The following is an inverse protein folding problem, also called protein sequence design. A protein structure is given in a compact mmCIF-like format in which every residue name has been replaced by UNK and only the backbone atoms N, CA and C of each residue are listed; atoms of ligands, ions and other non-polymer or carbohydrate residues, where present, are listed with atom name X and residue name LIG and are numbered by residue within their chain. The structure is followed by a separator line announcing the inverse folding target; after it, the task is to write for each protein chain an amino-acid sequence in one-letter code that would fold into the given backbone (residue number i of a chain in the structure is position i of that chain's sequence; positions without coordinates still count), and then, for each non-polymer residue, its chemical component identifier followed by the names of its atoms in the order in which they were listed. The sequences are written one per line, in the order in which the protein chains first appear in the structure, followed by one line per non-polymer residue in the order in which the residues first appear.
data_IF_949457679897
#
_entry.id   IF_949457679897
#
_cell.length_a   1.000
_cell.length_b   1.000
_cell.length_c   1.000
_cell.angle_alpha   90.00
_cell.angle_beta   90.00
_cell.angle_gamma   90.00
#
_symmetry.space_group_name_H-M   'P 1'
#
loop_
_entity.id
_entity.type
_entity.pdbx_description
1 polymer ?
#
# COMPACT_ATOMS: atom_id res chain seq x y z
N UNK A 1 26.31 -27.78 7.80
CA UNK A 1 26.19 -26.69 8.25
C UNK A 1 25.12 -26.11 9.05
N UNK A 2 25.84 -26.02 10.48
CA UNK A 2 24.63 -25.86 11.69
C UNK A 2 24.77 -23.97 10.89
N UNK A 3 23.11 -23.38 10.18
CA UNK A 3 23.40 -21.99 9.46
C UNK A 3 23.04 -21.47 10.82
N UNK A 4 23.70 -20.38 10.99
CA UNK A 4 24.33 -19.45 12.63
C UNK A 4 22.27 -18.70 12.03
N UNK A 5 21.73 -19.15 13.77
CA UNK A 5 20.00 -18.90 13.50
C UNK A 5 20.30 -17.11 13.92
N UNK A 6 21.04 -16.36 14.31
CA UNK A 6 21.42 -15.29 14.17
C UNK A 6 21.48 -13.96 12.97
N UNK A 7 22.17 -14.75 11.72
CA UNK A 7 22.46 -14.14 10.28
C UNK A 7 21.21 -12.91 10.24
N UNK A 8 21.19 -11.99 9.99
CA UNK A 8 23.08 -11.56 9.17
C UNK A 8 23.75 -11.01 10.45
N UNK A 9 23.76 -11.13 11.35
CA UNK A 9 24.50 -10.91 12.38
C UNK A 9 25.69 -12.20 13.18
N UNK A 10 26.98 -11.95 13.31
CA UNK A 10 27.59 -12.63 13.55
C UNK A 10 27.27 -13.71 15.01
N UNK A 11 26.93 -13.36 15.69
CA UNK A 11 26.14 -14.01 16.52
C UNK A 11 24.95 -13.71 17.44
N UNK A 12 24.98 -14.11 18.79
CA UNK A 12 23.78 -13.44 19.17
C UNK A 12 23.90 -12.36 20.32
N UNK A 13 24.98 -12.22 20.58
CA UNK A 13 25.59 -11.42 21.29
C UNK A 13 25.57 -9.85 20.28
N UNK A 14 26.55 -9.63 19.16
CA UNK A 14 25.83 -8.56 18.10
C UNK A 14 23.88 -8.08 18.05
N UNK A 15 23.59 -9.61 18.09
CA UNK A 15 22.27 -9.39 17.90
C UNK A 15 21.66 -8.34 19.09
N UNK A 16 22.11 -9.08 20.14
CA UNK A 16 21.12 -8.20 21.11
C UNK A 16 21.45 -6.59 21.72
N UNK A 17 22.99 -6.33 21.10
CA UNK A 17 23.27 -5.10 21.17
C UNK A 17 22.99 -4.58 20.02
N UNK A 18 22.73 -4.59 19.22
CA UNK A 18 22.09 -3.96 18.12
C UNK A 18 20.74 -3.87 18.53
N UNK A 19 20.10 -4.47 18.73
CA UNK A 19 18.57 -4.67 19.48
C UNK A 19 18.33 -3.16 20.50
N UNK A 20 19.28 -3.47 22.10
CA UNK A 20 19.47 -2.68 22.91
C UNK A 20 19.79 -1.24 22.27
N UNK A 21 20.95 -0.76 21.28
CA UNK A 21 21.16 0.10 20.82
C UNK A 21 20.22 1.12 20.09
N UNK A 22 19.66 0.20 19.12
CA UNK A 22 18.61 0.77 18.13
C UNK A 22 17.24 0.98 18.97
N UNK A 23 16.70 0.07 19.32
CA UNK A 23 15.09 -0.01 19.78
C UNK A 23 15.34 0.27 21.31
N UNK A 24 15.54 0.07 22.40
CA UNK A 24 15.88 0.48 23.49
C UNK A 24 16.53 1.83 24.02
N UNK A 25 17.53 1.71 23.71
CA UNK A 25 18.29 2.96 24.32
C UNK A 25 18.76 3.68 23.26
N UNK A 26 18.26 3.69 21.43
CA UNK A 26 18.44 4.54 20.86
C UNK A 26 18.79 5.64 20.71
N UNK A 27 20.19 4.93 20.54
CA UNK A 27 21.08 5.12 20.58
C UNK A 27 21.86 6.07 19.78
N UNK A 28 22.45 7.58 19.82
CA UNK A 28 22.81 8.53 18.70
C UNK A 28 24.03 7.63 17.40
N UNK A 29 24.49 7.90 16.28
CA UNK A 29 25.32 7.09 15.90
C UNK A 29 26.99 7.77 16.54
N UNK A 30 26.73 8.77 16.94
CA UNK A 30 28.04 9.51 17.61
C UNK A 30 28.32 8.25 18.68
N UNK A 31 27.39 8.08 19.91
CA UNK A 31 27.24 7.70 20.91
C UNK A 31 27.56 5.67 20.51
N UNK A 32 27.13 5.51 19.57
CA UNK A 32 27.36 4.11 19.21
C UNK A 32 29.09 3.82 18.39
N UNK A 33 29.63 4.62 17.49
CA UNK A 33 30.93 4.66 17.13
C UNK A 33 31.45 4.97 18.26
N UNK A 34 31.42 5.43 19.34
CA UNK A 34 32.05 5.85 20.22
C UNK A 34 32.38 4.37 21.07
N UNK A 35 31.33 4.04 21.60
CA UNK A 35 31.14 2.69 22.24
C UNK A 35 32.34 1.12 21.56
N UNK A 36 31.74 1.40 20.60
CA UNK A 36 32.57 0.38 19.39
C UNK A 36 33.94 0.71 19.47
N UNK A 37 34.32 1.84 19.35
CA UNK A 37 35.97 2.19 19.47
C UNK A 37 36.55 1.64 20.99
N UNK A 38 35.70 2.37 22.38
CA UNK A 38 35.75 1.72 23.38
C UNK A 38 36.04 0.22 23.89
N UNK A 39 34.93 -0.31 22.90
CA UNK A 39 34.90 -1.64 23.50
C UNK A 39 35.98 -2.29 22.15
N UNK A 40 36.45 -2.09 21.27
CA UNK A 40 37.50 -2.71 20.46
C UNK A 40 39.27 -2.71 21.69
N UNK A 41 38.69 -1.11 21.69
CA UNK A 41 40.33 -0.79 22.54
C UNK A 41 40.43 -1.87 23.96
N UNK A 42 39.23 -2.31 24.50
CA UNK A 42 39.32 -3.57 25.44
C UNK A 42 39.54 -4.87 25.28
N UNK A 43 39.10 -4.84 23.82
CA UNK A 43 39.05 -6.53 23.27
C UNK A 43 40.03 -6.68 22.32
N UNK A 44 41.33 -5.97 22.28
CA UNK A 44 42.57 -6.34 21.19
C UNK A 44 42.37 -5.76 20.06
N UNK A 45 41.35 -4.88 19.67
CA UNK A 45 40.92 -4.54 18.24
C UNK A 45 39.33 -4.92 17.97
N UNK A 46 38.85 -6.08 18.89
CA UNK A 46 37.79 -6.94 18.13
C UNK A 46 36.47 -6.17 19.10
N UNK A 47 35.18 -5.91 17.67
CA UNK A 47 34.20 -5.35 18.28
C UNK A 47 33.24 -5.91 17.53
N UNK A 48 31.58 -5.93 18.24
CA UNK A 48 30.97 -6.72 17.15
C UNK A 48 30.12 -5.69 16.12
N UNK A 49 30.38 -4.55 16.03
CA UNK A 49 30.11 -3.19 15.21
C UNK A 49 31.66 -3.00 15.26
N UNK A 50 32.24 -2.72 13.81
CA UNK A 50 33.26 -1.26 13.47
C UNK A 50 32.57 0.09 13.78
N UNK A 51 31.54 0.45 13.34
CA UNK A 51 31.15 1.43 13.93
C UNK A 51 29.21 2.01 13.54
N UNK A 52 28.68 3.00 13.79
CA UNK A 52 27.33 3.01 13.85
C UNK A 52 27.11 2.74 12.54
N UNK A 53 27.30 3.25 11.15
CA UNK A 53 27.37 2.60 9.76
C UNK A 53 27.32 0.96 9.64
N UNK A 54 28.42 0.64 9.97
CA UNK A 54 28.30 -1.26 10.06
C UNK A 54 27.71 -1.52 10.99
N UNK A 55 27.26 -1.74 11.99
CA UNK A 55 25.85 -1.43 12.39
C UNK A 55 24.31 -2.07 11.59
N UNK A 56 24.21 -0.23 11.32
CA UNK A 56 23.10 -0.08 10.24
C UNK A 56 23.19 -1.23 9.33
N UNK A 57 24.44 -1.70 8.48
CA UNK A 57 24.13 -2.11 7.17
C UNK A 57 23.78 -3.43 7.51
N UNK A 58 24.66 -4.18 9.08
CA UNK A 58 23.79 -5.51 9.01
C UNK A 58 22.29 -5.56 9.51
N UNK A 59 22.22 -4.81 10.52
CA UNK A 59 20.18 -4.64 10.52
C UNK A 59 19.79 -4.30 9.33
N UNK A 60 20.27 -3.52 8.09
CA UNK A 60 19.45 -3.65 7.05
C UNK A 60 19.65 -4.45 5.81
N UNK A 61 20.81 -5.56 6.09
CA UNK A 61 21.05 -6.75 5.66
C UNK A 61 20.15 -7.87 6.07
N UNK A 62 19.35 -7.71 7.21
CA UNK A 62 18.71 -9.07 7.72
C UNK A 62 17.67 -9.81 7.11
N UNK A 63 17.53 -11.15 7.03
CA UNK A 63 16.71 -11.86 5.98
C UNK A 63 15.23 -12.18 6.38
N UNK A 64 15.69 -12.50 7.99
CA UNK A 64 14.28 -11.83 9.03
C UNK A 64 14.09 -10.65 9.13
N UNK A 65 13.23 -9.95 8.08
CA UNK A 65 13.37 -8.58 8.32
C UNK A 65 12.30 -8.03 7.00
N UNK A 66 11.36 -6.71 6.96
CA UNK A 66 10.45 -6.32 6.76
C UNK A 66 10.79 -5.94 4.83
N UNK A 67 9.51 -5.91 4.23
CA UNK A 67 9.93 -5.54 3.37
C UNK A 67 10.86 -4.29 2.38
N UNK A 68 11.89 -3.98 2.06
CA UNK A 68 12.94 -2.92 1.86
C UNK A 68 12.07 -1.94 1.49
N UNK A 69 12.83 -0.74 1.95
CA UNK A 69 12.06 0.48 1.10
C UNK A 69 12.49 1.08 0.01
N UNK A 70 12.35 1.41 -0.92
CA UNK A 70 12.38 2.06 -2.23
C UNK A 70 11.75 3.30 -2.76
N UNK A 71 12.32 3.63 -3.82
CA UNK A 71 11.59 5.41 -3.83
C UNK A 71 12.20 5.71 -5.51
N UNK A 72 11.15 6.50 -5.83
CA UNK A 72 11.31 6.89 -7.54
C UNK A 72 10.84 8.72 -7.30
N UNK A 73 10.91 9.46 -7.85
CA UNK A 73 10.37 10.44 -8.35
C UNK A 73 9.31 10.58 -9.15
N UNK A 74 8.41 11.58 -8.86
CA UNK A 74 7.52 12.35 -10.01
C UNK A 74 7.36 13.58 -10.21
N UNK A 75 7.13 14.13 -11.54
CA UNK A 75 7.52 15.16 -12.20
C UNK A 75 6.63 15.75 -12.88
N UNK A 76 6.26 17.21 -13.08
CA UNK A 76 4.97 17.73 -13.80
C UNK A 76 5.82 17.77 -15.38
N UNK A 77 4.87 16.80 -15.84
CA UNK A 77 5.56 17.08 -17.52
C UNK A 77 4.06 17.60 -18.82
N UNK A 78 3.00 18.50 -17.93
CA UNK A 78 2.48 18.94 -19.05
C UNK A 78 2.99 20.55 -19.23
N UNK A 79 2.02 21.41 -20.10
CA UNK A 79 2.99 22.85 -20.32
C UNK A 79 3.28 23.57 -19.23
N UNK A 80 4.11 24.56 -19.59
CA UNK A 80 4.82 25.63 -18.31
C UNK A 80 4.44 27.05 -19.43
N UNK A 81 3.78 27.78 -18.23
CA UNK A 81 3.74 29.09 -18.92
C UNK A 81 4.43 29.99 -19.73
N UNK A 82 4.13 30.26 -20.46
CA UNK A 82 5.27 31.69 -20.87
C UNK A 82 5.67 32.66 -19.78
N UNK A 83 7.19 32.78 -19.12
CA UNK A 83 8.01 33.50 -18.14
C UNK A 83 7.63 32.69 -16.73
N UNK A 84 7.44 33.27 -15.57
CA UNK A 84 7.67 32.93 -14.37
C UNK A 84 6.74 31.25 -14.01
N UNK A 85 7.51 30.47 -14.29
CA UNK A 85 7.37 29.17 -14.11
C UNK A 85 6.95 28.52 -12.34
N UNK A 86 5.84 28.73 -11.95
CA UNK A 86 5.45 27.75 -10.72
C UNK A 86 6.21 26.78 -10.19
N UNK A 87 6.96 26.85 -8.96
CA UNK A 87 8.03 26.37 -8.65
C UNK A 87 7.55 24.55 -8.23
N UNK A 88 6.25 24.07 -8.42
CA UNK A 88 5.43 22.82 -8.56
C UNK A 88 5.42 22.07 -9.85
N UNK A 89 5.60 23.41 -10.64
CA UNK A 89 5.97 22.44 -12.11
C UNK A 89 7.48 22.10 -12.52
N UNK A 90 8.40 22.66 -11.14
CA UNK A 90 9.54 22.20 -11.61
C UNK A 90 10.54 21.63 -10.45
N UNK A 91 9.68 21.35 -9.45
CA UNK A 91 9.66 20.63 -8.04
C UNK A 91 9.74 18.74 -9.08
N UNK A 92 11.00 18.20 -8.17
CA UNK A 92 10.44 16.49 -8.31
C UNK A 92 9.89 16.06 -6.75
N UNK A 93 9.08 14.88 -6.69
CA UNK A 93 8.14 14.62 -5.92
C UNK A 93 8.35 13.10 -5.50
N UNK A 94 8.78 13.14 -4.62
CA UNK A 94 9.89 11.73 -3.95
C UNK A 94 8.56 10.82 -3.44
N UNK A 95 8.46 9.72 -3.91
CA UNK A 95 7.50 8.73 -3.57
C UNK A 95 8.06 7.50 -2.53
N UNK A 96 8.21 6.89 -1.47
CA UNK A 96 8.69 5.95 -1.18
C UNK A 96 7.29 5.02 -0.71
N UNK A 97 8.15 3.31 -0.75
CA UNK A 97 7.42 2.38 -1.07
C UNK A 97 8.24 1.45 -0.48
N UNK A 98 7.25 0.02 -0.37
CA UNK A 98 7.63 -1.32 -0.10
C UNK A 98 6.90 -2.41 -1.55
N UNK A 99 7.90 -3.16 -2.15
CA UNK A 99 7.25 -3.60 -3.18
C UNK A 99 6.02 -4.27 -2.92
N UNK A 100 4.73 -4.22 -3.54
CA UNK A 100 3.53 -4.36 -2.40
C UNK A 100 3.72 -6.13 -3.20
N UNK A 101 4.26 -7.14 -4.32
CA UNK A 101 4.31 -8.06 -4.59
C UNK A 101 4.68 -9.00 -3.10
N UNK A 102 5.88 -8.76 -3.05
CA UNK A 102 6.95 -9.28 -1.80
C UNK A 102 6.08 -8.88 -0.21
N UNK A 103 5.55 -7.77 -0.28
CA UNK A 103 4.72 -7.41 0.76
C UNK A 103 3.46 -8.59 1.51
N UNK A 104 2.49 -8.81 -0.18
CA UNK A 104 1.43 -9.95 -0.28
C UNK A 104 2.35 -11.51 0.09
N UNK A 105 3.63 -11.39 -0.06
CA UNK A 105 4.55 -12.68 0.41
C UNK A 105 4.49 -13.02 1.20
N UNK A 106 5.34 -12.22 1.72
CA UNK A 106 5.74 -12.33 3.20
C UNK A 106 4.36 -12.38 4.29
N UNK A 107 3.19 -11.59 4.24
CA UNK A 107 2.35 -12.03 4.69
C UNK A 107 1.50 -13.39 4.45
N UNK A 108 1.43 -13.55 3.50
CA UNK A 108 1.00 -15.19 2.94
C UNK A 108 1.62 -15.63 3.84
N UNK A 109 2.88 -16.19 4.17
CA UNK A 109 3.82 -16.86 4.87
C UNK A 109 4.08 -16.51 6.31
N UNK A 110 3.32 -15.36 6.72
CA UNK A 110 3.31 -15.59 8.61
C UNK A 110 2.61 -16.54 9.01
N UNK A 111 3.15 -17.29 9.68
CA UNK A 111 2.36 -18.53 10.88
C UNK A 111 2.20 -17.85 11.64
N UNK A 112 1.87 -16.37 12.16
CA UNK A 112 1.01 -15.91 12.95
C UNK A 112 -0.67 -16.04 12.82
N UNK A 113 -0.96 -15.88 11.44
CA UNK A 113 -2.39 -16.54 10.95
C UNK A 113 -2.72 -17.58 10.47
N UNK A 114 -1.96 -18.87 11.22
CA UNK A 114 -2.13 -20.17 11.13
C UNK A 114 -3.56 -20.16 11.53
N UNK A 115 -4.81 -21.18 10.57
CA UNK A 115 -6.23 -21.20 11.00
C UNK A 115 -7.08 -19.69 11.12
N UNK A 116 -6.00 -18.70 10.53
CA UNK A 116 -6.92 -17.50 10.47
C UNK A 116 -6.83 -16.80 8.93
N UNK A 117 -6.69 -17.92 7.91
CA UNK A 117 -6.71 -17.17 6.83
C UNK A 117 -7.48 -18.03 6.02
N UNK A 118 -8.70 -17.51 4.83
CA UNK A 118 -8.85 -18.26 3.45
C UNK A 118 -8.68 -18.43 2.47
N UNK A 119 -8.27 -19.16 2.04
CA UNK A 119 -7.56 -19.91 0.89
C UNK A 119 -8.59 -19.75 -0.12
N UNK A 120 -9.72 -20.24 0.02
CA UNK A 120 -11.14 -19.66 -0.87
C UNK A 120 -11.49 -19.31 -0.94
N UNK A 121 -12.60 -18.33 -1.65
CA UNK A 121 -14.09 -17.97 -1.68
C UNK A 121 -15.05 -18.87 -0.72
N UNK A 122 -15.69 -18.42 0.38
CA UNK A 122 -17.00 -19.40 1.13
C UNK A 122 -18.37 -19.01 0.70
N UNK A 123 -19.15 -19.66 1.10
CA UNK A 123 -20.39 -19.34 1.24
C UNK A 123 -20.52 -20.04 2.72
N UNK A 124 -21.02 -19.11 3.67
CA UNK A 124 -21.38 -20.05 5.01
C UNK A 124 -23.16 -19.62 4.72
N UNK A 125 -23.71 -20.54 5.34
CA UNK A 125 -25.03 -20.67 5.75
C UNK A 125 -25.65 -21.00 7.27
N UNK A 126 -26.03 -20.30 7.92
CA UNK A 126 -26.93 -20.85 9.11
C UNK A 126 -27.81 -20.88 8.85
N UNK A 127 -28.79 -22.04 9.36
CA UNK A 127 -30.35 -21.90 9.40
C UNK A 127 -30.95 -21.16 7.41
N UNK A 128 -29.94 -22.13 6.56
CA UNK A 128 -30.09 -21.67 5.27
C UNK A 128 -30.50 -19.73 4.92
N UNK A 129 -29.90 -19.33 6.14
CA UNK A 129 -29.77 -18.10 5.83
C UNK A 129 -28.02 -17.79 5.46
N UNK A 130 -27.70 -16.97 4.63
CA UNK A 130 -26.17 -16.61 4.19
C UNK A 130 -25.61 -15.79 5.14
N UNK A 131 -24.29 -15.99 5.87
CA UNK A 131 -23.89 -15.38 6.34
C UNK A 131 -22.57 -14.46 5.77
N UNK A 132 -22.18 -13.67 6.34
CA UNK A 132 -20.83 -12.64 5.92
C UNK A 132 -20.10 -12.28 7.03
N UNK A 133 -18.96 -12.68 6.81
CA UNK A 133 -18.12 -12.56 8.39
C UNK A 133 -16.89 -12.18 7.84
N UNK A 134 -15.47 -12.51 6.90
CA UNK A 134 -14.97 -12.05 6.45
C UNK A 134 -14.92 -11.83 5.32
N UNK A 135 -13.84 -11.43 4.49
CA UNK A 135 -13.98 -10.81 2.92
C UNK A 135 -14.01 -12.11 2.01
N UNK A 136 -13.40 -13.13 2.27
CA UNK A 136 -13.39 -14.31 1.42
C UNK A 136 -15.13 -14.84 1.90
N UNK A 137 -15.67 -14.59 2.29
CA UNK A 137 -17.77 -14.92 2.68
C UNK A 137 -18.15 -13.95 1.55
N UNK A 138 -17.61 -13.38 0.82
CA UNK A 138 -18.11 -12.07 0.21
C UNK A 138 -18.49 -12.12 -1.30
N UNK A 139 -19.77 -11.91 -1.73
CA UNK A 139 -20.02 -12.52 -2.79
C UNK A 139 -19.00 -12.22 -4.00
N UNK A 140 -18.75 -10.57 -4.18
CA UNK A 140 -17.27 -10.17 -4.78
C UNK A 140 -16.06 -11.29 -4.77
N UNK A 141 -15.54 -11.92 -3.80
CA UNK A 141 -14.70 -13.08 -3.85
C UNK A 141 -14.80 -14.10 -4.15
N UNK A 142 -16.08 -14.53 -4.23
CA UNK A 142 -16.65 -15.81 -4.87
C UNK A 142 -16.84 -15.40 -6.53
N UNK A 143 -17.47 -14.29 -6.78
CA UNK A 143 -17.71 -14.01 -8.61
C UNK A 143 -16.41 -14.02 -9.48
N UNK A 144 -15.04 -13.42 -8.48
CA UNK A 144 -14.13 -13.40 -8.62
C UNK A 144 -13.13 -15.31 -8.91
N UNK A 145 -13.23 -15.41 -8.17
CA UNK A 145 -12.65 -17.09 -7.55
C UNK A 145 -13.64 -17.64 -8.65
N UNK A 146 -14.99 -17.37 -9.43
CA UNK A 146 -15.76 -18.31 -10.49
C UNK A 146 -14.69 -18.22 -11.51
N UNK A 147 -14.47 -16.48 -12.05
CA UNK A 147 -14.17 -15.64 -13.33
C UNK A 147 -12.87 -16.58 -13.46
N UNK A 148 -11.78 -16.45 -12.57
CA UNK A 148 -10.81 -17.26 -12.72
C UNK A 148 -10.42 -18.71 -13.09
N UNK A 149 -11.58 -19.56 -12.34
CA UNK A 149 -11.47 -20.77 -12.41
C UNK A 149 -12.01 -21.30 -13.92
N UNK A 150 -12.34 -20.27 -14.86
CA UNK A 150 -13.16 -20.31 -16.03
C UNK A 150 -12.06 -21.01 -16.79
N UNK A 151 -10.26 -20.29 -16.92
CA UNK A 151 -9.03 -20.15 -17.64
C UNK A 151 -8.70 -21.28 -17.04
N UNK A 152 -8.34 -22.68 -17.93
CA UNK A 152 -7.30 -23.30 -17.58
C UNK A 152 -6.32 -23.02 -16.97
N UNK A 153 -5.53 -22.30 -17.73
CA UNK A 153 -4.09 -21.97 -16.64
C UNK A 153 -4.32 -21.10 -15.13
N UNK A 154 -5.34 -20.63 -14.84
CA UNK A 154 -5.83 -19.94 -13.83
C UNK A 154 -6.78 -21.20 -12.77
N UNK A 155 -7.58 -22.16 -13.46
CA UNK A 155 -8.21 -22.77 -12.31
C UNK A 155 -7.47 -23.56 -11.47
N UNK A 156 -7.79 -23.68 -10.39
CA UNK A 156 -7.11 -24.34 -8.98
C UNK A 156 -6.35 -23.24 -8.08
N UNK A 157 -6.21 -22.38 -8.96
CA UNK A 157 -5.37 -21.32 -8.36
C UNK A 157 -5.75 -20.14 -6.96
N UNK A 158 -5.08 -20.29 -5.83
CA UNK A 158 -5.86 -19.65 -4.71
C UNK A 158 -6.18 -18.16 -5.17
N UNK A 159 -7.06 -17.60 -4.54
CA UNK A 159 -7.30 -16.04 -5.34
C UNK A 159 -7.05 -15.30 -3.95
N UNK A 160 -5.98 -14.14 -4.18
CA UNK A 160 -5.66 -13.50 -3.01
C UNK A 160 -6.22 -11.95 -3.52
N UNK A 161 -7.10 -11.19 -2.98
CA UNK A 161 -7.85 -9.88 -2.56
C UNK A 161 -6.73 -9.20 -2.44
N UNK A 162 -6.39 -7.90 -2.79
CA UNK A 162 -5.46 -6.73 -2.19
C UNK A 162 -6.63 -5.91 -1.80
N UNK A 163 -5.88 -5.52 -0.80
CA UNK A 163 -6.97 -4.45 0.06
C UNK A 163 -6.04 -3.27 0.39
N UNK A 164 -6.63 -2.41 -0.63
CA UNK A 164 -5.65 -0.93 -0.05
C UNK A 164 -6.86 0.25 1.39
N UNK A 165 -5.66 1.07 1.35
CA UNK A 165 -6.12 2.13 1.98
C UNK A 165 -5.70 3.20 2.57
N UNK A 166 -5.63 4.65 1.98
CA UNK A 166 -4.65 5.85 2.03
C UNK A 166 -5.26 7.00 3.27
N UNK A 167 -4.41 7.32 3.82
CA UNK A 167 -5.52 8.53 5.14
C UNK A 167 -4.48 9.14 5.07
N UNK A 168 -4.24 10.80 5.26
CA UNK A 168 -3.90 11.78 4.65
C UNK A 168 -4.01 12.26 6.48
N UNK A 169 -2.37 12.21 6.99
CA UNK A 169 -2.30 12.80 8.29
C UNK A 169 -1.34 13.57 8.77
N UNK A 170 -1.74 14.87 9.81
CA UNK A 170 -1.46 15.75 10.12
C UNK A 170 -0.09 15.11 11.39
N UNK A 171 1.31 15.14 11.16
CA UNK A 171 1.62 14.75 12.21
C UNK A 171 2.57 16.04 13.68
N UNK A 172 2.87 17.12 13.13
CA UNK A 172 3.00 18.16 13.91
C UNK A 172 2.05 19.42 13.78
N UNK A 173 1.63 19.66 15.09
CA UNK A 173 1.03 20.95 15.33
C UNK A 173 1.79 21.92 15.65
N UNK A 174 2.67 22.96 15.34
CA UNK A 174 3.33 24.16 16.12
C UNK A 174 5.07 24.24 15.54
N UNK A 175 5.49 23.38 14.72
CA UNK A 175 7.08 23.60 14.70
C UNK A 175 7.69 23.21 12.77
N UNK A 176 6.64 23.49 12.37
CA UNK A 176 6.28 22.83 10.96
C UNK A 176 5.42 21.94 10.64
N UNK A 177 4.51 22.28 9.06
CA UNK A 177 2.80 21.58 9.17
C UNK A 177 3.57 20.46 8.14
N UNK A 178 3.97 19.09 9.18
CA UNK A 178 4.32 17.85 8.42
C UNK A 178 3.37 17.16 8.37
N UNK A 179 3.11 16.78 7.11
CA UNK A 179 1.80 15.93 7.01
C UNK A 179 2.35 14.53 6.18
N UNK A 180 1.96 13.45 6.70
CA UNK A 180 2.24 12.22 6.20
C UNK A 180 0.99 11.70 4.97
N UNK A 181 1.51 11.33 3.81
CA UNK A 181 -0.11 10.58 3.33
C UNK A 181 0.57 8.88 3.06
N UNK A 182 0.17 7.99 4.26
CA UNK A 182 0.77 6.53 4.33
C UNK A 182 -0.75 6.33 3.04
N UNK A 183 0.33 5.02 2.72
CA UNK A 183 -0.65 4.04 1.94
C UNK A 183 -0.47 2.70 2.33
N UNK A 184 -1.64 1.90 3.10
CA UNK A 184 -1.79 1.06 3.41
C UNK A 184 -2.21 -0.64 2.78
N UNK A 185 -1.76 -1.42 2.94
CA UNK A 185 -1.58 -2.76 1.81
C UNK A 185 -2.59 -3.64 3.69
N UNK A 186 -3.54 -4.35 2.78
CA UNK A 186 -3.82 -5.87 3.46
C UNK A 186 -4.34 -6.72 2.47
N UNK A 187 -4.25 -8.14 3.20
CA UNK A 187 -4.72 -9.50 2.35
C UNK A 187 -6.62 -9.83 2.80
N UNK A 188 -7.30 -10.17 1.72
CA UNK A 188 -8.86 -10.08 1.98
C UNK A 188 -8.71 -11.59 2.89
N UNK A 189 -7.79 -12.26 2.65
CA UNK A 189 -7.97 -13.65 3.02
C UNK A 189 -7.55 -14.01 4.33
N UNK A 190 -7.23 -12.92 5.05
CA UNK A 190 -7.05 -13.28 6.23
C UNK A 190 -8.39 -12.60 7.28
N UNK A 191 -8.56 -13.02 8.19
CA UNK A 191 -10.15 -13.10 8.63
C UNK A 191 -10.13 -11.90 9.40
N UNK A 192 -11.42 -10.97 9.65
CA UNK A 192 -11.34 -10.06 9.93
C UNK A 192 -11.10 -9.94 11.55
N UNK A 193 -10.86 -10.86 12.65
CA UNK A 193 -10.37 -10.14 13.72
C UNK A 193 -8.66 -10.67 13.68
N UNK A 194 -8.11 -10.64 12.83
CA UNK A 194 -6.86 -10.38 12.91
C UNK A 194 -6.14 -9.34 12.11
N UNK A 195 -6.87 -8.76 11.40
CA UNK A 195 -6.49 -7.23 11.02
C UNK A 195 -6.81 -6.12 12.26
N UNK A 196 -7.68 -6.54 13.09
CA UNK A 196 -7.53 -5.70 14.42
C UNK A 196 -6.21 -5.54 15.46
N UNK A 197 -5.54 -6.72 15.33
CA UNK A 197 -4.80 -7.33 16.34
C UNK A 197 -3.95 -7.23 16.70
N UNK A 198 -2.66 -6.01 15.68
CA UNK A 198 -1.50 -5.68 15.47
C UNK A 198 -0.76 -7.14 15.05
N UNK A 199 -1.12 -7.63 14.01
CA UNK A 199 -0.13 -8.78 13.76
C UNK A 199 0.66 -8.86 12.07
N UNK A 200 0.82 -7.54 12.07
CA UNK A 200 1.25 -7.61 10.42
C UNK A 200 -0.33 -7.85 9.18
N UNK A 201 -1.13 -7.85 9.68
CA UNK A 201 -2.17 -7.81 8.45
C UNK A 201 -2.38 -6.77 8.04
N UNK A 202 -2.18 -5.79 8.29
CA UNK A 202 -2.46 -4.18 7.83
C UNK A 202 -0.85 -3.51 7.49
N UNK A 203 0.07 -3.59 6.54
CA UNK A 203 1.35 -3.50 5.98
C UNK A 203 1.18 -1.64 5.66
N UNK A 204 2.09 -0.61 5.94
CA UNK A 204 2.23 0.26 5.82
C UNK A 204 2.92 0.35 4.49
N UNK A 205 2.56 0.18 3.12
CA UNK A 205 3.70 -0.03 1.65
C UNK A 205 4.33 1.32 1.05
N UNK A 206 3.30 2.40 1.56
CA UNK A 206 3.98 3.66 0.91
C UNK A 206 3.97 4.86 1.79
N UNK A 207 4.54 6.09 1.14
CA UNK A 207 4.52 7.23 1.52
C UNK A 207 4.11 8.30 0.18
N UNK A 208 2.71 8.30 0.16
CA UNK A 208 2.66 9.37 -1.15
C UNK A 208 3.17 11.09 -1.31
N UNK A 209 3.44 11.41 -2.31
CA UNK A 209 3.88 12.70 -2.26
C UNK A 209 2.74 13.54 -1.95
N UNK A 210 2.79 14.68 -1.39
CA UNK A 210 1.80 15.88 -1.08
C UNK A 210 2.63 16.97 -1.16
N UNK A 211 2.00 17.50 -3.00
CA UNK A 211 2.68 18.28 -3.26
C UNK A 211 1.63 20.14 -3.00
N UNK A 212 2.75 20.98 -2.35
CA UNK A 212 2.41 22.06 -1.73
C UNK A 212 2.60 23.05 -2.97
N UNK A 213 2.12 24.06 -3.24
CA UNK A 213 2.11 25.15 -3.50
C UNK A 213 1.44 26.70 -2.93
N UNK A 214 2.05 28.02 -3.26
CA UNK A 214 1.43 29.08 -2.78
C UNK A 214 0.18 29.49 -2.92
N UNK A 215 -0.64 30.40 -2.40
CA UNK A 215 -1.94 30.59 -1.94
C UNK A 215 -2.95 31.35 -3.71
N UNK A 216 -2.00 31.67 -4.67
CA UNK A 216 -2.11 31.84 -5.93
C UNK A 216 -2.48 30.90 -6.83
N UNK A 217 -1.99 29.57 -6.18
CA UNK A 217 -2.29 28.36 -7.44
C UNK A 217 -2.83 27.30 -6.87
N UNK A 218 -3.11 27.35 -5.34
CA UNK A 218 -3.79 26.03 -4.89
C UNK A 218 -5.23 25.58 -5.38
N UNK A 219 -5.80 26.94 -5.99
CA UNK A 219 -7.09 26.50 -6.57
C UNK A 219 -7.34 26.62 -8.16
N UNK A 220 -5.89 26.46 -8.67
CA UNK A 220 -5.96 26.65 -10.11
C UNK A 220 -6.57 25.29 -10.75
N UNK A 221 -6.42 25.09 -11.24
CA UNK A 221 -7.25 23.66 -12.29
C UNK A 221 -5.83 22.91 -13.15
N UNK A 222 -5.14 23.32 -12.90
CA UNK A 222 -3.75 22.52 -13.62
C UNK A 222 -2.75 22.37 -12.04
N UNK A 223 -3.13 22.58 -10.98
CA UNK A 223 -2.23 22.50 -10.05
C UNK A 223 -3.23 21.11 -9.19
N UNK A 224 -4.53 21.46 -8.98
CA UNK A 224 -6.06 20.53 -8.98
C UNK A 224 -5.46 19.23 -10.15
N UNK A 225 -5.33 18.83 -11.13
CA UNK A 225 -5.28 18.20 -12.29
C UNK A 225 -3.78 17.54 -11.70
N UNK A 226 -3.01 17.87 -11.71
CA UNK A 226 -1.74 17.74 -11.65
C UNK A 226 -1.61 16.69 -10.08
N UNK A 227 -2.09 17.42 -9.09
CA UNK A 227 -2.62 16.69 -7.52
C UNK A 227 -2.88 15.15 -7.76
N UNK A 228 -3.78 15.12 -8.69
CA UNK A 228 -4.69 13.69 -8.73
C UNK A 228 -4.01 13.21 -10.07
N UNK A 229 -2.90 13.42 -10.60
CA UNK A 229 -2.14 12.88 -11.53
C UNK A 229 -0.89 12.22 -10.47
N UNK A 230 -0.30 12.58 -9.99
CA UNK A 230 0.50 12.49 -9.04
C UNK A 230 0.33 11.33 -8.17
N UNK A 231 -1.03 11.70 -7.82
CA UNK A 231 -1.64 10.55 -6.73
C UNK A 231 -1.95 9.20 -7.59
N UNK A 232 -2.20 8.70 -9.07
CA UNK A 232 -3.11 7.55 -9.54
C UNK A 232 -1.42 7.20 -10.03
N UNK A 233 -0.54 7.92 -11.08
CA UNK A 233 0.71 7.62 -11.09
C UNK A 233 1.61 7.24 -10.08
N UNK A 234 1.57 7.78 -8.88
CA UNK A 234 2.05 6.95 -7.55
C UNK A 234 1.46 5.42 -7.29
N UNK A 235 0.31 5.21 -7.24
CA UNK A 235 -0.37 4.28 -7.17
C UNK A 235 -0.19 3.56 -7.90
N UNK A 236 -0.37 3.57 -9.57
CA UNK A 236 0.76 2.76 -10.83
C UNK A 236 1.55 2.23 -10.80
N UNK A 237 2.56 3.28 -9.90
CA UNK A 237 3.51 2.50 -9.79
C UNK A 237 4.52 1.66 -8.70
N UNK A 238 3.67 1.79 -7.71
CA UNK A 238 3.72 1.01 -6.83
C UNK A 238 3.32 -0.24 -6.88
N UNK A 239 1.89 -0.63 -7.21
CA UNK A 239 1.38 -1.89 -7.72
C UNK A 239 1.70 -2.14 -8.83
N UNK A 240 2.45 -2.03 -9.55
CA UNK A 240 3.06 -2.45 -10.81
C UNK A 240 3.57 -3.79 -10.64
N UNK A 241 4.22 -3.79 -9.66
CA UNK A 241 5.23 -5.10 -10.04
C UNK A 241 3.31 -6.66 -9.14
N UNK A 242 2.06 -6.10 -8.79
CA UNK A 242 1.55 -7.43 -8.81
C UNK A 242 0.56 -7.30 -10.12
N UNK A 243 1.18 -7.09 -10.78
CA UNK A 243 0.32 -6.89 -12.74
C UNK A 243 0.84 -8.49 -13.39
N UNK A 244 1.97 -9.08 -13.41
CA UNK A 244 2.09 -10.03 -13.37
C UNK A 244 0.91 -11.09 -12.86
N UNK A 245 1.66 -11.14 -11.68
CA UNK A 245 0.65 -12.25 -10.72
C UNK A 245 -1.02 -11.90 -10.89
N UNK A 246 -1.23 -11.42 -10.93
CA UNK A 246 -3.00 -10.93 -11.55
C UNK A 246 -3.34 -11.65 -12.66
N UNK A 247 -2.60 -11.93 -13.68
CA UNK A 247 -2.76 -12.94 -14.89
C UNK A 247 -2.39 -14.80 -14.69
N UNK A 248 -1.13 -14.22 -14.19
CA UNK A 248 -0.51 -16.28 -14.01
C UNK A 248 -0.34 -16.01 -12.45
N UNK A 249 -1.10 -17.44 -12.12
CA UNK A 249 -0.70 -17.48 -10.81
C UNK A 249 0.91 -17.96 -10.51
N UNK A 250 1.45 -17.39 -9.38
CA UNK A 250 3.14 -17.85 -8.66
C UNK A 250 2.84 -18.80 -7.67
N UNK A 251 3.84 -19.53 -7.85
CA UNK A 251 4.00 -20.45 -6.51
C UNK A 251 4.50 -19.64 -4.87
N UNK A 252 3.68 -19.28 -4.29
CA UNK A 252 3.38 -18.85 -2.80
C UNK A 252 3.54 -19.69 -1.44
N UNK A 253 4.35 -19.71 -0.95
CA UNK A 253 4.45 -20.31 0.45
C UNK A 253 3.44 -19.61 1.17
N UNK A 254 2.63 -20.51 1.83
CA UNK A 254 1.38 -20.19 3.08
C UNK A 254 1.90 -20.60 4.49
N UNK A 255 0.96 -19.64 5.33
CA UNK A 255 1.10 -19.90 6.82
C UNK A 255 0.67 -21.42 7.34
N UNK A 256 0.53 -22.21 6.45
CA UNK A 256 0.53 -23.64 6.85
C UNK A 256 1.71 -24.46 6.70
N UNK A 257 2.93 -23.98 6.05
CA UNK A 257 3.62 -24.45 5.75
C UNK A 257 3.31 -25.05 3.76
N UNK A 258 2.19 -25.17 3.44
CA UNK A 258 2.05 -25.99 2.05
C UNK A 258 2.31 -24.62 0.99
N UNK A 259 3.07 -25.10 -0.31
CA UNK A 259 3.25 -24.36 -1.47
C UNK A 259 1.69 -23.83 -2.52
N UNK A 260 0.51 -23.03 -2.57
CA UNK A 260 -0.26 -22.63 -3.45
C UNK A 260 0.17 -22.01 -4.87
N UNK A 261 -0.62 -22.29 -5.58
CA UNK A 261 -0.53 -20.99 -7.19
C UNK A 261 -1.39 -20.32 -6.60
N UNK A 262 -1.03 -18.69 -6.47
CA UNK A 262 -1.74 -17.57 -5.83
C UNK A 262 -2.17 -16.85 -7.53
N UNK A 263 -3.10 -16.40 -7.56
CA UNK A 263 -3.37 -15.27 -8.36
C UNK A 263 -3.81 -14.33 -7.49
N UNK A 264 -3.18 -12.80 -7.72
CA UNK A 264 -3.52 -11.29 -7.16
C UNK A 264 -4.95 -10.83 -7.86
N UNK A 265 -5.70 -10.18 -7.03
CA UNK A 265 -6.41 -9.07 -7.62
C UNK A 265 -6.47 -7.87 -6.74
N UNK A 266 -6.84 -6.50 -7.55
CA UNK A 266 -6.95 -5.69 -6.16
C UNK A 266 -8.29 -5.33 -5.99
N UNK A 267 -9.47 -5.02 -4.70
CA UNK A 267 -10.32 -6.00 -4.31
C UNK A 267 -11.17 -4.42 -3.58
N UNK A 268 -10.35 -3.91 -3.12
CA UNK A 268 -10.81 -2.33 -2.67
C UNK A 268 -9.87 -1.53 -1.83
N UNK A 269 -10.61 0.11 -1.83
CA UNK A 269 -9.81 0.99 -1.43
C UNK A 269 -10.63 1.40 -0.40
N UNK A 270 -10.36 1.39 0.95
CA UNK A 270 -10.61 1.75 2.31
C UNK A 270 -10.47 3.24 1.94
N UNK A 271 -11.40 3.93 1.74
CA UNK A 271 -11.11 5.91 1.59
C UNK A 271 -12.54 6.46 2.44
N UNK A 272 -11.90 7.93 3.19
CA UNK A 272 -13.35 8.68 3.04
C UNK A 272 -13.55 9.16 1.74
N UNK A 273 -14.59 10.05 2.09
CA UNK A 273 -15.02 10.74 0.72
C UNK A 273 -14.47 11.99 -0.20
N UNK A 274 -13.55 12.71 0.45
CA UNK A 274 -12.55 13.10 -0.17
C UNK A 274 -11.92 12.39 -1.26
N UNK A 275 -11.54 11.32 -0.32
CA UNK A 275 -10.42 10.66 -1.08
C UNK A 275 -10.89 9.71 -2.14
N UNK A 276 -12.10 9.05 -1.67
CA UNK A 276 -12.93 8.05 -2.76
C UNK A 276 -13.38 9.07 -4.43
N UNK A 277 -13.68 10.35 -4.15
CA UNK A 277 -13.73 11.18 -4.95
C UNK A 277 -12.18 11.83 -5.60
N UNK A 278 -11.37 11.57 -5.82
CA UNK A 278 -9.96 11.37 -5.82
C UNK A 278 -9.24 9.99 -6.71
N UNK A 279 -9.98 9.31 -5.84
CA UNK A 279 -10.22 7.81 -6.35
C UNK A 279 -10.68 7.52 -8.13
N UNK A 280 -12.28 8.04 -7.74
CA UNK A 280 -13.30 7.96 -8.58
C UNK A 280 -12.65 8.57 -9.53
N UNK A 281 -11.27 9.84 -9.47
CA UNK A 281 -11.52 10.80 -10.37
C UNK A 281 -13.11 11.11 -10.78
N UNK A 282 -14.20 11.62 -10.00
CA UNK A 282 -15.09 12.56 -9.53
C UNK A 282 -14.96 13.88 -9.16
N UNK A 283 -16.26 14.92 -9.35
CA UNK A 283 -16.22 15.82 -9.04
C UNK A 283 -17.09 15.94 -7.69
N UNK A 284 -16.10 16.54 -6.43
CA UNK A 284 -16.70 16.39 -5.14
C UNK A 284 -18.31 17.35 -5.02
N UNK A 285 -19.15 16.54 -3.92
CA UNK A 285 -20.40 16.43 -4.29
C UNK A 285 -20.97 15.26 -5.50
N UNK A 286 -19.91 14.24 -6.09
CA UNK A 286 -21.32 13.28 -6.87
C UNK A 286 -21.19 11.93 -5.87
N UNK A 287 -21.43 10.86 -6.32
CA UNK A 287 -21.64 9.60 -5.85
C UNK A 287 -20.29 8.77 -6.33
N UNK A 288 -19.16 8.30 -5.33
CA UNK A 288 -18.43 7.26 -6.33
C UNK A 288 -18.76 6.34 -6.41
N UNK A 289 -19.76 5.67 -6.56
CA UNK A 289 -20.05 4.06 -6.48
C UNK A 289 -21.65 3.86 -7.63
N UNK A 290 -22.15 4.92 -7.54
CA UNK A 290 -23.34 4.98 -8.57
C UNK A 290 -23.38 6.55 -9.47
N UNK A 291 -24.64 6.13 -10.18
CA UNK A 291 -24.47 7.25 -11.33
C UNK A 291 -25.80 8.23 -10.58
N UNK A 292 -26.12 8.86 -9.18
CA UNK A 292 -26.59 9.41 -8.67
C UNK A 292 -26.34 11.00 -8.75
N UNK A 293 -26.87 11.91 -9.19
CA UNK A 293 -26.05 13.45 -9.20
C UNK A 293 -26.35 14.13 -7.81
N UNK A 294 -25.41 15.16 -7.76
CA UNK A 294 -24.98 15.58 -6.51
C UNK A 294 -26.27 16.15 -5.91
N UNK A 295 -27.83 16.40 -6.66
CA UNK A 295 -28.67 17.17 -5.86
C UNK A 295 -29.67 15.75 -5.59
N UNK A 296 -29.10 14.32 -5.36
CA UNK A 296 -30.14 13.28 -5.64
C UNK A 296 -29.65 12.31 -4.80
N UNK A 297 -28.31 12.68 -4.04
CA UNK A 297 -27.37 12.12 -2.89
C UNK A 297 -28.19 12.16 -1.50
N UNK A 298 -28.71 10.95 -1.18
CA UNK A 298 -29.72 10.21 -0.21
C UNK A 298 -30.57 9.58 -0.55
N UNK A 299 -31.42 10.21 -1.21
CA UNK A 299 -32.11 9.60 -1.86
C UNK A 299 -32.49 8.20 -2.56
N UNK A 300 -33.45 7.12 -2.04
CA UNK A 300 -33.78 5.55 -2.84
C UNK A 300 -34.09 5.95 -3.96
N UNK A 301 -33.29 5.80 -4.64
CA UNK A 301 -33.03 6.21 -6.37
C UNK A 301 -32.48 4.20 -7.04
N UNK A 302 -32.43 3.86 -8.25
CA UNK A 302 -32.63 2.90 -9.18
C UNK A 302 -31.17 3.35 -9.73
N UNK A 303 -30.38 4.25 -9.22
CA UNK A 303 -28.90 4.71 -9.45
C UNK A 303 -27.98 3.61 -9.79
N UNK A 304 -27.53 3.43 -11.30
CA UNK A 304 -26.75 1.85 -11.64
C UNK A 304 -25.08 2.73 -10.98
N UNK A 305 -24.79 1.17 -10.47
CA UNK A 305 -23.18 1.24 -9.84
C UNK A 305 -22.17 2.12 -11.40
N UNK A 306 -21.30 2.86 -10.85
CA UNK A 306 -20.59 3.84 -11.86
C UNK A 306 -19.73 2.53 -12.16
N UNK A 307 -19.13 2.30 -13.60
CA UNK A 307 -18.38 1.05 -14.05
C UNK A 307 -17.13 2.23 -14.97
N UNK A 308 -16.39 1.39 -15.26
CA UNK A 308 -15.29 1.77 -15.92
C UNK A 308 -15.78 2.19 -17.51
N UNK A 309 -16.30 1.02 -18.19
CA UNK A 309 -16.16 0.92 -19.53
C UNK A 309 -17.56 2.22 -19.36
N UNK A 310 -18.04 2.30 -18.58
CA UNK A 310 -19.46 3.36 -18.82
C UNK A 310 -18.82 4.69 -19.03
N UNK A 311 -17.70 5.04 -18.22
CA UNK A 311 -16.81 6.13 -17.76
C UNK A 311 -15.93 6.66 -19.01
N UNK A 312 -15.57 5.12 -19.52
CA UNK A 312 -14.93 5.18 -20.97
C UNK A 312 -15.57 6.02 -21.99
N UNK A 313 -16.82 5.17 -21.87
CA UNK A 313 -18.02 5.61 -22.89
C UNK A 313 -18.58 6.99 -22.91
N UNK A 314 -18.67 7.76 -21.96
CA UNK A 314 -18.89 9.00 -21.56
C UNK A 314 -17.43 10.02 -21.86
N UNK A 315 -16.42 9.46 -22.14
CA UNK A 315 -15.19 10.29 -21.79
C UNK A 315 -15.18 10.54 -23.26
N UNK A 316 -15.43 9.32 -24.31
CA UNK A 316 -14.91 9.04 -25.51
C UNK A 316 -16.28 10.14 -26.15
N UNK A 317 -17.61 10.47 -25.66
CA UNK A 317 -18.64 10.72 -26.30
C UNK A 317 -18.97 11.83 -25.77
N UNK A 318 -18.63 12.33 -24.72
CA UNK A 318 -18.76 13.53 -24.35
C UNK A 318 -17.46 14.89 -24.48
N UNK A 319 -17.49 16.14 -24.51
CA UNK A 319 -16.54 17.14 -24.01
C UNK A 319 -16.26 17.54 -22.40
N UNK A 320 -15.65 18.32 -21.99
CA UNK A 320 -15.33 18.06 -21.03
C UNK A 320 -16.03 18.84 -19.99
N UNK A 321 -17.02 20.07 -20.48
CA UNK A 321 -18.10 20.57 -19.83
C UNK A 321 -18.88 19.71 -19.11
N UNK A 322 -19.24 19.16 -20.13
CA UNK A 322 -20.67 18.04 -20.05
C UNK A 322 -20.52 17.09 -19.10
N UNK A 323 -19.37 16.13 -19.37
CA UNK A 323 -18.73 15.30 -18.40
C UNK A 323 -18.54 15.94 -17.13
N UNK A 324 -18.08 17.37 -16.22
CA UNK A 324 -18.34 17.87 -15.60
C UNK A 324 -19.41 18.01 -15.01
N UNK A 325 -20.14 18.67 -16.01
CA UNK A 325 -21.43 19.07 -15.12
C UNK A 325 -22.96 18.22 -15.21
N UNK A 326 -22.62 17.24 -16.23
CA UNK A 326 -23.76 16.42 -15.90
C UNK A 326 -23.35 14.92 -15.38
N UNK A 327 -22.13 14.51 -15.32
CA UNK A 327 -21.93 13.14 -14.49
C UNK A 327 -20.74 13.23 -14.01
N UNK A 328 -20.51 14.60 -13.26
CA UNK A 328 -19.10 14.66 -12.14
C UNK A 328 -17.94 13.90 -13.02
N UNK A 329 -17.64 13.90 -14.11
CA UNK A 329 -16.31 13.34 -14.03
C UNK A 329 -15.21 14.38 -14.86
#
# INVERSE_FOLDING_TARGET
PKSNPWEPFDDREGFELAEFFFTDAKMSKRRITRLQKLWAARHGGDSPYLDASHMYKVIDSARLGDVKWDCFDVDYRGEKPPGTVPDWMSKKYEVWYRNPLEVARQMLSNKDFDKEIDYSAKRVFKDGIRQWQDFMSGNWAWEQSTIIAKDPETHGAMFIPIILGSDKTTVSVGTGDNEFYPLYMMLGNHHNAVRHAHRNAVALIGFLAIPKTTRQYKDSVQFRKFRQQLFHVSLARILKSLKPGMTKPEITSCTDGNFRRAIYGLASYIADYPEQALLACIVQGWCPKCLAKSSELGADGPWPPRRCEHVEELIKSFGLGTLWDKYGI
#
